data_IF_843021310887
#
_entry.id   IF_843021310887
#
_cell.length_a   1.000
_cell.length_b   1.000
_cell.length_c   1.000
_cell.angle_alpha   90.00
_cell.angle_beta   90.00
_cell.angle_gamma   90.00
#
_symmetry.space_group_name_H-M   'P 1'
#
loop_
_entity.id
_entity.type
_entity.pdbx_description
1 polymer ?
#
# COMPACT_ATOMS: atom_id res chain seq x y z
N UNK A 1 -11.80 12.97 -5.10
CA UNK A 1 -12.31 11.84 -4.62
C UNK A 1 -11.22 12.07 -2.89
N UNK A 2 -11.89 11.32 -2.13
CA UNK A 2 -11.09 11.57 -0.53
C UNK A 2 -9.34 11.58 -1.01
N UNK A 3 -8.97 10.09 -1.77
CA UNK A 3 -7.40 10.23 -2.29
C UNK A 3 -6.69 11.59 -2.74
N UNK A 4 -7.18 12.06 -3.95
CA UNK A 4 -6.90 13.22 -4.17
C UNK A 4 -6.80 14.49 -3.26
N UNK A 5 -7.32 14.18 -2.18
CA UNK A 5 -6.88 15.32 -1.42
C UNK A 5 -5.97 14.82 0.04
N UNK A 6 -5.95 13.83 -0.28
CA UNK A 6 -4.38 13.06 0.61
C UNK A 6 -3.61 13.19 -0.09
N UNK A 7 -3.57 12.84 -1.45
CA UNK A 7 -2.00 13.41 -2.36
C UNK A 7 -1.86 14.57 -2.43
N UNK A 8 -3.01 15.55 -2.51
CA UNK A 8 -2.80 17.02 -2.86
C UNK A 8 -1.76 17.69 -1.26
N UNK A 9 -2.23 17.06 -0.09
CA UNK A 9 -1.41 17.33 1.45
C UNK A 9 -0.49 16.55 0.96
N UNK A 10 0.00 15.36 0.46
CA UNK A 10 1.33 15.05 0.59
C UNK A 10 2.36 15.86 0.19
N UNK A 11 1.97 16.03 -1.53
CA UNK A 11 2.39 16.09 -2.37
C UNK A 11 2.89 18.29 -3.04
N UNK A 12 1.68 18.65 -2.32
CA UNK A 12 1.94 19.65 -2.50
C UNK A 12 1.54 20.95 -1.67
N UNK A 13 0.93 20.86 -0.24
CA UNK A 13 0.62 21.13 0.71
C UNK A 13 2.20 20.82 1.73
N UNK A 14 2.75 19.53 1.50
CA UNK A 14 3.88 19.47 2.65
C UNK A 14 5.08 20.12 2.43
N UNK A 15 5.34 20.29 0.88
CA UNK A 15 6.92 20.81 0.85
C UNK A 15 6.78 21.88 0.98
N UNK A 16 5.54 23.01 1.16
CA UNK A 16 5.12 23.97 1.28
C UNK A 16 5.44 24.84 2.25
N UNK A 17 4.64 23.96 3.04
CA UNK A 17 4.54 24.11 4.85
C UNK A 17 5.61 23.72 5.50
N UNK A 18 6.61 22.36 4.56
CA UNK A 18 8.00 21.97 5.84
C UNK A 18 8.94 22.30 4.61
N UNK A 19 9.37 23.12 3.97
CA UNK A 19 10.32 22.67 3.04
C UNK A 19 11.13 22.32 3.45
N UNK A 20 12.21 21.83 4.70
CA UNK A 20 13.78 21.45 4.95
C UNK A 20 12.78 19.91 5.45
N UNK A 21 11.92 19.76 5.71
CA UNK A 21 11.54 17.95 6.41
C UNK A 21 10.82 17.23 4.95
N UNK A 22 11.48 16.35 4.73
CA UNK A 22 11.28 15.60 3.89
C UNK A 22 9.84 14.80 4.73
N UNK A 23 8.63 14.12 3.79
CA UNK A 23 7.45 13.47 3.96
C UNK A 23 7.83 12.06 4.47
N UNK A 24 7.69 12.28 6.18
CA UNK A 24 8.20 10.29 6.39
C UNK A 24 6.57 9.51 6.63
N UNK A 25 6.07 8.65 6.00
CA UNK A 25 4.95 8.11 5.88
C UNK A 25 4.53 7.23 7.06
N UNK A 26 5.84 6.71 8.50
CA UNK A 26 5.98 6.01 8.96
C UNK A 26 5.96 6.71 10.20
N UNK A 27 6.23 8.02 10.18
CA UNK A 27 6.00 8.95 11.55
C UNK A 27 4.33 9.07 11.51
N UNK A 28 3.97 9.22 12.96
CA UNK A 28 2.39 9.14 13.24
C UNK A 28 2.44 10.85 13.45
N UNK A 29 3.18 12.23 13.53
CA UNK A 29 2.60 13.62 13.21
C UNK A 29 2.69 14.16 12.38
N UNK A 30 3.79 13.45 11.25
CA UNK A 30 3.41 13.15 9.29
C UNK A 30 2.22 13.24 9.21
N UNK A 31 1.99 11.56 9.43
CA UNK A 31 0.71 11.19 9.22
C UNK A 31 -0.42 11.66 9.59
N UNK A 32 -0.55 12.13 10.74
CA UNK A 32 -1.27 12.99 11.07
C UNK A 32 -1.90 14.42 10.67
N UNK A 33 -0.62 15.35 10.33
CA UNK A 33 -0.74 16.77 9.61
C UNK A 33 -1.73 16.44 8.01
N UNK A 34 -0.90 15.40 7.64
CA UNK A 34 -1.66 14.90 6.21
C UNK A 34 -2.70 14.40 6.44
N UNK A 35 -3.71 14.03 7.33
CA UNK A 35 -4.93 13.80 7.89
C UNK A 35 -5.62 14.92 7.49
N UNK A 36 -5.51 15.73 8.67
CA UNK A 36 -5.97 16.87 9.45
C UNK A 36 -6.31 18.47 7.86
N UNK A 37 -5.28 18.12 6.99
CA UNK A 37 -5.39 18.92 5.92
C UNK A 37 -6.36 18.20 4.48
N UNK A 38 -5.82 17.50 4.57
CA UNK A 38 -6.77 16.35 3.40
C UNK A 38 -8.24 16.64 3.96
N UNK A 39 -8.94 16.34 5.62
CA UNK A 39 -9.89 16.49 5.72
C UNK A 39 -10.61 18.10 5.41
N UNK A 40 -9.62 19.27 5.77
CA UNK A 40 -9.90 20.43 5.74
C UNK A 40 -10.39 20.92 4.22
N UNK A 41 -9.19 20.34 3.47
CA UNK A 41 -9.78 20.32 1.97
C UNK A 41 -11.27 19.62 1.52
N UNK A 42 -11.14 18.16 2.26
CA UNK A 42 -12.13 17.49 1.85
C UNK A 42 -13.81 18.24 2.62
N UNK A 43 -13.54 18.78 3.43
CA UNK A 43 -14.82 19.84 4.14
C UNK A 43 -15.14 21.18 3.11
N UNK A 44 -14.40 21.75 2.19
CA UNK A 44 -14.00 22.41 1.43
C UNK A 44 -14.54 22.80 0.36
N UNK A 45 -14.74 21.31 -0.27
CA UNK A 45 -15.03 20.76 -1.16
C UNK A 45 -16.43 19.64 -1.14
N UNK A 46 -16.97 19.52 0.13
CA UNK A 46 -18.06 19.08 0.23
C UNK A 46 -18.00 17.10 0.03
N UNK A 47 -16.52 16.66 0.19
CA UNK A 47 -15.85 15.70 -0.20
C UNK A 47 -16.28 14.61 1.31
N UNK A 48 -16.79 13.74 1.44
CA UNK A 48 -16.94 12.68 2.69
C UNK A 48 -15.70 11.58 2.49
N UNK A 49 -15.38 10.62 3.19
CA UNK A 49 -14.67 9.56 3.24
C UNK A 49 -13.22 9.89 3.52
N UNK A 50 -12.66 10.65 4.13
CA UNK A 50 -11.27 11.02 4.36
C UNK A 50 -11.45 10.11 6.04
N UNK A 51 -10.49 8.79 5.95
CA UNK A 51 -10.41 8.67 7.51
C UNK A 51 -8.94 8.67 7.21
N UNK A 52 -8.40 8.15 8.53
CA UNK A 52 -6.69 7.94 9.02
C UNK A 52 -6.41 6.36 8.25
N UNK A 53 -7.59 5.14 7.86
CA UNK A 53 -6.80 4.54 7.70
C UNK A 53 -6.58 4.74 6.32
N UNK A 54 -7.58 5.21 4.99
CA UNK A 54 -7.19 5.85 3.82
C UNK A 54 -6.59 6.67 3.55
N UNK A 55 -5.82 7.50 4.12
CA UNK A 55 -4.52 7.99 4.30
C UNK A 55 -3.47 7.40 4.79
N UNK A 56 -3.25 6.91 5.28
CA UNK A 56 -2.12 5.35 5.23
C UNK A 56 -2.45 4.81 4.67
N UNK A 57 -3.27 4.43 3.74
CA UNK A 57 -3.39 3.20 2.34
C UNK A 57 -2.99 4.44 1.33
N UNK A 58 -3.18 5.43 1.08
CA UNK A 58 -2.89 6.04 0.09
C UNK A 58 -1.18 6.87 0.06
N UNK A 59 -1.08 7.13 1.12
CA UNK A 59 0.09 7.59 1.64
C UNK A 59 1.87 6.89 1.23
N UNK A 60 0.88 5.24 1.72
CA UNK A 60 2.26 4.47 2.14
C UNK A 60 1.88 3.46 0.40
N UNK A 61 0.95 3.61 -0.19
CA UNK A 61 0.77 3.03 -1.08
C UNK A 61 0.49 0.89 -0.60
N UNK A 62 -0.60 1.46 0.06
CA UNK A 62 -0.55 -0.51 0.87
C UNK A 62 -1.15 -0.87 0.33
N UNK A 63 -0.45 -2.44 -0.42
CA UNK A 63 -0.85 -3.26 -0.81
C UNK A 63 -1.42 -4.57 0.40
N UNK A 64 -2.95 -4.95 0.27
CA UNK A 64 -3.59 -5.73 1.23
C UNK A 64 -2.66 -7.14 1.11
N UNK A 65 -2.24 -7.32 1.94
CA UNK A 65 -1.64 -8.61 2.78
C UNK A 65 -2.69 -9.74 3.34
N UNK A 66 -2.50 -10.66 3.29
CA UNK A 66 -3.41 -12.26 3.97
C UNK A 66 -2.27 -13.30 4.19
N UNK A 67 -1.75 -13.72 5.30
CA UNK A 67 -1.22 -15.11 5.55
C UNK A 67 -0.68 -15.86 4.69
N UNK A 68 -2.33 -16.38 4.32
CA UNK A 68 -2.81 -17.37 3.58
C UNK A 68 -2.15 -17.71 1.97
N UNK A 69 -2.48 -16.14 1.58
CA UNK A 69 -2.07 -16.18 -0.15
C UNK A 69 -0.19 -16.19 -0.28
N UNK A 70 -0.05 -15.89 0.91
CA UNK A 70 1.42 -15.56 0.84
C UNK A 70 2.01 -17.13 1.22
N UNK A 71 1.32 -17.86 1.75
CA UNK A 71 1.69 -19.03 2.02
C UNK A 71 1.56 -19.79 1.39
N UNK A 72 0.92 -19.91 0.60
CA UNK A 72 0.47 -20.89 -1.18
C UNK A 72 1.33 -20.64 -2.35
N UNK A 73 1.58 -19.19 -2.58
CA UNK A 73 2.68 -19.09 -3.28
C UNK A 73 4.01 -19.38 -2.85
N UNK A 74 4.29 -19.11 -1.38
CA UNK A 74 5.55 -19.91 -0.76
C UNK A 74 5.83 -21.64 -1.09
N UNK A 75 4.60 -22.21 -0.78
CA UNK A 75 4.93 -23.56 -0.83
C UNK A 75 5.16 -24.15 -2.30
N UNK A 76 4.63 -23.56 -3.45
CA UNK A 76 4.46 -23.36 -4.57
C UNK A 76 5.99 -23.45 -5.21
N UNK A 77 6.73 -22.02 -4.53
CA UNK A 77 8.39 -21.71 -4.92
C UNK A 77 8.63 -23.42 -4.33
N UNK A 78 8.30 -23.18 -3.26
CA UNK A 78 9.39 -24.62 -2.48
C UNK A 78 9.06 -26.05 -3.04
N UNK A 79 7.98 -26.34 -3.43
CA UNK A 79 7.98 -27.40 -4.25
C UNK A 79 8.55 -27.63 -5.37
N UNK A 80 8.94 -26.48 -6.55
CA UNK A 80 8.96 -26.18 -8.16
C UNK A 80 10.63 -26.76 -7.72
N UNK A 81 11.56 -25.55 -6.64
CA UNK A 81 12.72 -26.10 -6.03
C UNK A 81 12.81 -27.05 -5.81
N UNK A 82 12.03 -28.13 -5.00
CA UNK A 82 12.21 -29.26 -4.53
C UNK A 82 12.42 -30.27 -6.17
N UNK A 83 11.57 -30.03 -6.73
CA UNK A 83 11.40 -30.45 -8.74
C UNK A 83 12.61 -30.78 -9.55
N UNK A 84 13.05 -28.82 -9.00
CA UNK A 84 14.21 -28.70 -9.76
C UNK A 84 15.42 -29.55 -9.39
N UNK A 85 15.88 -29.26 -8.12
CA UNK A 85 16.81 -30.01 -7.31
C UNK A 85 17.04 -31.33 -7.35
N UNK A 86 15.91 -31.93 -7.06
CA UNK A 86 15.79 -33.76 -6.77
C UNK A 86 15.70 -34.31 -8.10
N UNK A 87 15.04 -33.69 -9.47
CA UNK A 87 14.68 -34.24 -10.72
C UNK A 87 13.82 -35.39 -10.52
N UNK A 88 12.79 -35.15 -8.99
CA UNK A 88 11.71 -36.19 -9.04
C UNK A 88 10.35 -35.90 -10.16
N UNK A 89 10.20 -34.46 -10.65
CA UNK A 89 8.68 -34.35 -11.53
C UNK A 89 8.96 -33.41 -12.36
N UNK A 90 8.52 -33.51 -13.21
CA UNK A 90 8.53 -32.44 -14.33
C UNK A 90 8.19 -30.76 -13.73
N UNK A 91 9.09 -30.29 -14.18
CA UNK A 91 8.70 -28.94 -13.38
C UNK A 91 7.54 -27.97 -14.23
N UNK A 92 7.29 -26.66 -13.66
CA UNK A 92 5.97 -25.90 -13.66
C UNK A 92 6.14 -25.01 -15.10
N UNK A 93 5.03 -25.41 -15.70
CA UNK A 93 5.09 -24.46 -17.60
C UNK A 93 5.28 -23.36 -16.98
N UNK A 94 6.10 -22.26 -16.76
CA UNK A 94 6.55 -20.40 -16.69
C UNK A 94 5.95 -19.95 -16.10
N UNK A 95 4.50 -19.93 -15.76
CA UNK A 95 3.51 -19.32 -15.15
C UNK A 95 2.17 -19.64 -14.03
N UNK A 96 2.00 -19.50 -12.77
CA UNK A 96 0.68 -19.64 -12.23
C UNK A 96 0.35 -18.40 -11.75
N UNK A 97 -1.23 -18.36 -11.80
CA UNK A 97 -1.83 -17.43 -11.15
C UNK A 97 -2.46 -17.97 -10.00
N UNK A 98 -2.62 -17.55 -8.91
CA UNK A 98 -3.91 -17.74 -8.01
C UNK A 98 -4.54 -16.43 -7.56
N UNK A 99 -5.69 -17.18 -8.07
CA UNK A 99 -7.23 -16.07 -7.47
C UNK A 99 -8.15 -16.94 -5.89
N UNK A 100 -8.14 -16.03 -5.12
CA UNK A 100 -9.26 -16.54 -3.98
C UNK A 100 -9.86 -15.46 -4.49
N UNK A 101 -11.22 -16.73 -3.99
CA UNK A 101 -13.11 -16.35 -3.90
C UNK A 101 -13.12 -15.85 -2.58
#
# INVERSE_FOLDING_TARGET
SPAHCIEYAKLILWPRDHPNTEFDADDESHLQWVFEQAQARATEFGITGVTLQLTQGVTKNIIPAIASTNAFVAAICALETLKIVTLCSKGMDNYLMCVGT
#
